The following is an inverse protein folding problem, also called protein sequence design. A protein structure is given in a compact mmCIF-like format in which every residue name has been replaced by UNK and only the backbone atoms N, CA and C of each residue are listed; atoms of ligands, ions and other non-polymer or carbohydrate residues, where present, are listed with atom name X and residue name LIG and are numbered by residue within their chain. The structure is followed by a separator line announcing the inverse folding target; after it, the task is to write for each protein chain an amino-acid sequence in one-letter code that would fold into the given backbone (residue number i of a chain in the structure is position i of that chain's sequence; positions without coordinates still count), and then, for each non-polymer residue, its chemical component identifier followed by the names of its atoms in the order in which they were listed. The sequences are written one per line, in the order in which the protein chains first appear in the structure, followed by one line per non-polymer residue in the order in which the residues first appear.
data_IF_314360542113
#
_entry.id   IF_314360542113
#
_cell.length_a   1.000
_cell.length_b   1.000
_cell.length_c   1.000
_cell.angle_alpha   90.00
_cell.angle_beta   90.00
_cell.angle_gamma   90.00
#
_symmetry.space_group_name_H-M   'P 1'
#
loop_
_entity.id
_entity.type
_entity.pdbx_description
1 polymer ?
#
# COMPACT_ATOMS: atom_id res chain seq x y z
N UNK A 1 52.85 30.91 0.76
CA UNK A 1 52.14 29.35 0.40
C UNK A 1 50.75 28.79 1.12
N UNK A 2 50.08 29.98 0.80
CA UNK A 2 49.62 30.51 -0.30
C UNK A 2 48.29 28.64 -0.63
N UNK A 3 47.25 29.26 -0.46
CA UNK A 3 45.42 30.00 -0.19
C UNK A 3 44.42 29.01 -0.39
N UNK A 4 43.68 30.23 0.44
CA UNK A 4 42.10 29.98 -0.49
C UNK A 4 41.09 29.22 0.36
N UNK A 5 40.74 29.94 1.31
CA UNK A 5 38.65 29.75 1.26
C UNK A 5 38.08 28.22 1.65
N UNK A 6 36.89 28.37 2.33
CA UNK A 6 35.75 29.62 2.22
C UNK A 6 34.66 29.36 3.64
N UNK A 7 33.92 30.35 3.75
CA UNK A 7 32.61 30.86 4.39
C UNK A 7 32.31 29.87 5.19
N UNK A 8 31.36 30.40 6.54
CA UNK A 8 30.77 30.01 7.02
C UNK A 8 29.37 30.58 6.74
N UNK A 9 28.34 30.26 7.08
CA UNK A 9 26.99 31.01 7.45
C UNK A 9 26.75 30.46 9.14
N UNK A 10 26.49 31.25 9.72
CA UNK A 10 25.32 31.30 11.12
C UNK A 10 24.29 30.89 10.69
N UNK A 11 23.02 29.76 11.24
CA UNK A 11 21.70 30.03 11.31
C UNK A 11 21.63 29.59 12.60
N UNK A 12 21.53 30.90 13.41
CA UNK A 12 20.49 31.52 14.51
C UNK A 12 19.29 31.06 13.70
N UNK A 13 17.77 30.92 13.81
CA UNK A 13 16.35 31.12 14.31
C UNK A 13 15.39 30.40 13.81
N UNK A 14 14.63 29.65 14.75
CA UNK A 14 13.34 29.73 14.55
C UNK A 14 12.72 29.07 16.22
N UNK A 15 12.79 29.68 17.22
CA UNK A 15 12.18 29.34 18.39
C UNK A 15 10.80 29.73 18.88
N UNK A 16 10.34 29.76 17.20
CA UNK A 16 8.86 30.58 17.76
C UNK A 16 8.24 29.74 16.66
N UNK A 17 8.06 28.38 16.82
CA UNK A 17 6.94 27.90 16.24
C UNK A 17 6.47 26.83 17.28
N UNK A 18 7.22 26.68 17.89
CA UNK A 18 6.64 25.50 19.76
C UNK A 18 5.51 25.87 20.14
N UNK A 19 5.31 27.43 20.26
CA UNK A 19 4.40 27.60 21.20
C UNK A 19 2.58 27.81 20.40
N UNK A 20 2.61 27.75 19.36
CA UNK A 20 1.73 27.58 18.69
C UNK A 20 0.58 26.04 18.44
N UNK A 21 1.79 24.99 18.67
CA UNK A 21 0.97 23.76 18.83
C UNK A 21 0.30 23.07 19.73
N UNK A 22 0.20 23.69 21.01
CA UNK A 22 0.27 23.19 22.51
C UNK A 22 -1.30 24.13 22.79
N UNK A 23 -1.58 24.90 21.88
CA UNK A 23 -2.64 25.60 22.17
C UNK A 23 -3.98 25.24 21.57
N UNK A 24 -3.68 24.26 20.45
CA UNK A 24 -4.67 23.50 19.42
C UNK A 24 -5.42 22.24 20.14
N UNK A 25 -4.28 21.52 20.89
CA UNK A 25 -4.50 20.66 21.87
C UNK A 25 -5.32 20.75 22.79
N UNK A 26 -5.16 21.51 23.34
CA UNK A 26 -6.26 22.07 24.99
C UNK A 26 -7.92 22.48 24.36
N UNK A 27 -7.71 22.88 23.46
CA UNK A 27 -9.35 23.20 22.68
C UNK A 27 -10.26 22.11 22.36
N UNK A 28 -9.75 21.14 22.01
CA UNK A 28 -10.01 19.42 21.48
C UNK A 28 -10.24 18.74 22.62
N UNK A 29 -10.09 18.76 23.79
CA UNK A 29 -10.38 17.82 24.88
C UNK A 29 -11.51 18.58 25.79
N UNK A 30 -12.12 19.59 25.37
CA UNK A 30 -12.83 20.26 25.86
C UNK A 30 -14.59 19.93 25.24
N UNK A 31 -14.31 19.88 24.15
CA UNK A 31 -16.02 19.44 23.81
C UNK A 31 -16.41 17.96 24.21
N UNK A 32 -15.57 16.72 24.44
CA UNK A 32 -16.19 15.08 24.77
C UNK A 32 -16.48 15.45 26.30
N UNK A 33 -16.61 16.67 26.61
CA UNK A 33 -17.36 16.58 28.05
C UNK A 33 -18.72 16.93 28.55
N UNK A 34 -19.42 17.30 27.14
CA UNK A 34 -20.84 18.12 27.61
C UNK A 34 -21.80 17.05 25.90
N UNK A 35 -22.32 16.27 26.50
CA UNK A 35 -23.89 16.04 26.13
C UNK A 35 -24.18 14.70 26.62
N UNK A 36 -24.44 14.73 27.65
CA UNK A 36 -25.49 13.49 28.27
C UNK A 36 -26.73 13.36 27.34
N UNK A 37 -27.10 12.44 27.01
CA UNK A 37 -28.41 11.19 27.82
C UNK A 37 -29.49 11.50 27.46
N UNK A 38 -30.47 10.71 26.97
CA UNK A 38 -31.68 10.52 27.50
C UNK A 38 -32.95 11.04 26.27
N UNK A 39 -33.84 9.75 25.61
CA UNK A 39 -35.29 9.38 25.77
C UNK A 39 -35.31 8.14 24.74
N UNK A 40 -36.49 7.36 26.08
CA UNK A 40 -36.85 6.24 25.99
C UNK A 40 -38.52 6.58 25.44
N UNK A 41 -38.62 5.66 24.03
CA UNK A 41 -40.58 5.34 24.54
C UNK A 41 -40.81 4.14 23.22
N UNK A 42 -41.70 3.40 23.51
CA UNK A 42 -42.15 2.10 23.05
C UNK A 42 -43.31 2.29 21.47
N UNK A 43 -43.32 0.98 21.22
CA UNK A 43 -44.49 0.61 20.00
C UNK A 43 -45.80 1.27 19.67
N UNK A 44 -46.67 0.69 19.07
CA UNK A 44 -47.75 1.75 18.57
C UNK A 44 -48.56 0.91 17.49
N UNK A 45 -49.36 0.59 17.09
CA UNK A 45 -49.72 -0.16 16.28
C UNK A 45 -51.16 0.38 15.20
N UNK A 46 -51.14 0.19 14.05
CA UNK A 46 -52.08 0.45 13.01
C UNK A 46 -53.65 1.26 13.11
N UNK A 47 -53.59 1.74 11.41
CA UNK A 47 -55.14 1.90 11.17
C UNK A 47 -55.84 3.02 11.58
N UNK A 48 -56.50 3.17 9.39
CA UNK A 48 -57.86 3.60 9.29
C UNK A 48 -58.57 4.48 9.88
N UNK A 49 -58.81 5.66 8.91
CA UNK A 49 -59.70 5.92 8.30
C UNK A 49 -59.77 7.40 7.45
N UNK A 50 -60.58 6.62 5.69
CA UNK A 50 -60.90 7.84 5.27
C UNK A 50 -61.94 9.14 5.46
N UNK A 51 -62.38 10.21 4.91
CA UNK A 51 -62.78 10.69 3.22
C UNK A 51 -63.16 12.00 3.09
N UNK A 52 -63.15 12.48 2.28
CA UNK A 52 -63.77 13.46 1.20
C UNK A 52 -63.04 15.09 0.92
N UNK A 53 -63.65 15.29 -0.22
CA UNK A 53 -62.75 16.18 -1.08
C UNK A 53 -62.61 17.96 -1.43
N UNK A 54 -61.54 18.21 -2.03
CA UNK A 54 -61.70 19.46 -2.19
C UNK A 54 -61.07 19.74 -3.70
N UNK A 55 -61.24 21.60 -4.04
CA UNK A 55 -61.47 21.22 -5.54
C UNK A 55 -60.83 21.58 -6.72
N UNK A 56 -61.28 21.65 -8.07
CA UNK A 56 -60.43 21.74 -9.70
C UNK A 56 -60.27 23.33 -9.49
N UNK A 57 -59.29 23.64 -10.36
CA UNK A 57 -58.71 25.00 -10.90
C UNK A 57 -58.58 24.66 -12.13
N UNK A 58 -57.89 26.20 -13.14
CA UNK A 58 -58.53 25.56 -14.06
C UNK A 58 -57.08 25.43 -15.11
N UNK A 59 -57.62 24.85 -16.52
CA UNK A 59 -57.08 24.94 -17.25
C UNK A 59 -56.26 26.51 -17.70
N UNK A 60 -54.86 26.20 -18.41
CA UNK A 60 -54.38 27.92 -18.72
C UNK A 60 -53.78 26.57 -19.91
N UNK A 61 -53.97 26.88 -21.26
CA UNK A 61 -53.81 27.02 -22.48
C UNK A 61 -53.16 28.09 -22.51
N UNK A 62 -51.74 27.58 -22.83
CA UNK A 62 -50.07 28.90 -24.04
C UNK A 62 -49.54 28.03 -24.32
N UNK A 63 -49.22 28.09 -25.68
CA UNK A 63 -47.76 28.02 -26.39
C UNK A 63 -47.60 26.59 -27.01
N UNK A 64 -47.93 26.16 -27.98
CA UNK A 64 -47.83 25.59 -28.83
C UNK A 64 -46.39 26.33 -29.10
N UNK A 65 -44.71 25.99 -28.27
CA UNK A 65 -43.63 26.28 -28.67
C UNK A 65 -43.42 25.01 -29.57
N UNK A 66 -42.64 25.65 -31.06
CA UNK A 66 -42.39 24.87 -31.73
C UNK A 66 -40.57 23.96 -31.56
N UNK A 67 -40.72 22.87 -31.77
CA UNK A 67 -39.63 22.44 -31.15
C UNK A 67 -37.97 23.25 -32.09
N UNK A 68 -36.91 23.69 -30.71
CA UNK A 68 -36.22 24.19 -31.76
C UNK A 68 -35.50 23.58 -32.27
N UNK A 69 -35.71 23.64 -33.99
CA UNK A 69 -34.75 22.97 -34.93
C UNK A 69 -33.32 23.15 -34.34
N UNK A 70 -32.77 22.81 -33.60
CA UNK A 70 -31.26 22.39 -33.45
C UNK A 70 -30.99 21.10 -33.68
N UNK A 71 -30.68 20.56 -35.36
CA UNK A 71 -30.25 19.82 -35.20
C UNK A 71 -28.77 19.32 -35.12
N UNK A 72 -28.67 19.13 -33.89
CA UNK A 72 -27.69 18.08 -33.36
C UNK A 72 -27.93 16.56 -33.80
N UNK A 73 -27.75 16.01 -34.77
CA UNK A 73 -27.30 14.62 -35.24
C UNK A 73 -26.76 14.15 -34.37
N UNK A 74 -27.10 13.56 -33.57
CA UNK A 74 -26.68 12.12 -32.54
C UNK A 74 -25.74 11.64 -33.10
N UNK A 75 -24.59 11.08 -32.48
CA UNK A 75 -23.39 10.93 -33.42
C UNK A 75 -23.68 9.09 -34.27
N UNK A 76 -23.63 9.15 -35.48
CA UNK A 76 -23.57 7.46 -35.86
C UNK A 76 -22.49 6.55 -35.87
N UNK A 77 -22.42 5.44 -36.02
CA UNK A 77 -21.46 4.61 -36.19
C UNK A 77 -20.69 4.79 -37.09
N UNK A 78 -20.85 5.00 -38.53
CA UNK A 78 -20.47 5.71 -39.46
C UNK A 78 -19.26 6.68 -39.30
N UNK A 79 -19.47 7.41 -38.06
CA UNK A 79 -18.51 8.61 -38.06
C UNK A 79 -17.44 8.47 -37.36
N UNK A 80 -17.23 6.98 -37.14
CA UNK A 80 -16.28 6.39 -36.11
C UNK A 80 -15.62 5.16 -36.98
N UNK A 81 -14.33 5.01 -36.92
CA UNK A 81 -13.41 4.22 -37.56
C UNK A 81 -13.63 2.79 -37.84
N UNK A 82 -13.98 2.55 -36.49
CA UNK A 82 -15.54 0.84 -36.59
C UNK A 82 -16.30 0.86 -35.14
N UNK A 83 -16.63 -0.23 -35.11
CA UNK A 83 -18.13 -0.09 -34.41
C UNK A 83 -17.23 -0.33 -32.83
N UNK A 84 -16.23 -0.84 -32.69
CA UNK A 84 -15.77 -0.79 -31.33
C UNK A 84 -15.30 0.71 -30.80
N UNK A 85 -14.70 1.40 -31.64
CA UNK A 85 -14.43 2.71 -30.73
C UNK A 85 -15.67 3.81 -31.16
N UNK A 86 -16.78 3.59 -31.78
CA UNK A 86 -18.08 3.79 -31.59
C UNK A 86 -19.17 3.96 -30.08
N UNK A 87 -18.57 1.97 -29.73
CA UNK A 87 -19.01 1.57 -28.60
C UNK A 87 -18.47 2.36 -27.52
N UNK A 88 -16.96 2.48 -27.31
CA UNK A 88 -16.44 2.63 -26.11
C UNK A 88 -16.39 4.64 -26.37
N UNK A 89 -16.97 5.23 -27.02
CA UNK A 89 -16.84 6.64 -27.08
C UNK A 89 -18.23 6.60 -26.31
N UNK A 90 -19.78 6.37 -27.03
CA UNK A 90 -20.55 6.36 -25.54
C UNK A 90 -20.37 5.89 -24.23
N UNK A 91 -19.36 5.38 -23.77
CA UNK A 91 -19.27 4.55 -22.43
C UNK A 91 -18.59 5.94 -21.97
N UNK A 92 -17.80 6.37 -22.85
CA UNK A 92 -16.35 7.26 -22.43
C UNK A 92 -17.29 8.70 -22.16
N UNK A 93 -18.64 9.24 -23.13
CA UNK A 93 -19.38 10.41 -22.70
C UNK A 93 -20.25 10.32 -21.73
N UNK A 94 -20.76 9.15 -21.12
CA UNK A 94 -21.55 8.65 -20.50
C UNK A 94 -20.68 8.65 -18.73
N UNK A 95 -19.50 8.43 -19.09
CA UNK A 95 -18.59 8.62 -17.62
C UNK A 95 -18.45 10.03 -17.82
N UNK A 96 -17.89 10.82 -18.75
CA UNK A 96 -18.06 12.12 -18.70
C UNK A 96 -18.80 12.91 -18.02
N UNK A 97 -20.02 12.45 -18.22
CA UNK A 97 -21.08 13.31 -18.02
C UNK A 97 -21.20 12.87 -15.69
N UNK A 98 -20.75 11.94 -15.79
CA UNK A 98 -20.40 11.19 -14.29
C UNK A 98 -19.74 12.34 -13.52
N UNK A 99 -18.94 12.65 -14.04
CA UNK A 99 -17.16 13.60 -13.79
C UNK A 99 -17.70 14.75 -13.12
N UNK A 100 -17.73 15.42 -11.75
CA UNK A 100 -17.75 16.42 -11.02
C UNK A 100 -17.14 17.81 -10.65
N UNK A 101 -15.49 16.78 -11.11
CA UNK A 101 -14.51 18.13 -11.01
C UNK A 101 -13.75 17.56 -12.12
N UNK A 102 -12.57 18.41 -12.81
CA UNK A 102 -11.35 17.96 -13.74
C UNK A 102 -10.79 19.36 -13.77
N UNK A 103 -10.00 19.58 -12.84
CA UNK A 103 -9.45 20.67 -12.05
C UNK A 103 -7.97 20.97 -13.12
N UNK A 104 -7.71 19.97 -14.43
CA UNK A 104 -6.71 19.86 -14.93
C UNK A 104 -7.08 20.40 -16.54
N UNK A 105 -8.38 20.23 -16.68
CA UNK A 105 -9.22 20.35 -17.62
C UNK A 105 -9.17 19.52 -19.00
N UNK A 106 -8.91 17.69 -18.64
CA UNK A 106 -8.36 16.56 -19.57
C UNK A 106 -9.91 16.44 -19.92
N UNK A 107 -10.70 16.64 -19.72
CA UNK A 107 -12.10 15.87 -20.15
C UNK A 107 -12.46 17.00 -21.36
N UNK A 108 -12.23 17.69 -21.51
CA UNK A 108 -11.78 18.67 -22.19
C UNK A 108 -11.79 18.62 -24.11
N UNK A 109 -10.75 17.69 -23.70
CA UNK A 109 -10.06 16.63 -25.37
C UNK A 109 -11.09 15.40 -25.04
N UNK A 110 -11.96 15.33 -25.23
CA UNK A 110 -12.86 14.11 -24.95
C UNK A 110 -14.02 14.37 -25.87
N UNK A 111 -13.83 14.91 -27.26
CA UNK A 111 -14.50 15.62 -28.18
C UNK A 111 -14.45 14.98 -29.79
N UNK A 112 -15.30 14.74 -30.03
CA UNK A 112 -15.43 14.72 -31.85
C UNK A 112 -15.49 12.39 -31.60
N UNK A 113 -15.60 12.54 -32.71
CA UNK A 113 -15.41 10.57 -32.98
C UNK A 113 -14.28 10.17 -33.74
N UNK A 114 -13.46 10.62 -32.86
CA UNK A 114 -11.52 9.67 -32.93
C UNK A 114 -11.55 9.71 -31.31
N UNK A 115 -11.88 8.34 -30.29
CA UNK A 115 -12.00 8.41 -29.27
C UNK A 115 -9.89 8.20 -28.61
N UNK A 116 -9.61 7.13 -29.59
CA UNK A 116 -8.30 7.15 -29.63
C UNK A 116 -7.32 8.42 -29.43
N UNK A 117 -7.72 9.96 -29.93
CA UNK A 117 -7.03 11.33 -29.58
C UNK A 117 -7.16 11.35 -28.37
N UNK A 118 -8.29 10.86 -27.79
CA UNK A 118 -8.42 11.54 -26.13
C UNK A 118 -7.84 11.55 -25.47
N UNK A 119 -6.85 12.85 -24.51
CA UNK A 119 -6.03 12.55 -23.58
C UNK A 119 -6.20 11.06 -22.20
N UNK A 120 -5.48 10.46 -22.54
CA UNK A 120 -5.67 9.33 -21.05
C UNK A 120 -6.10 8.13 -22.16
N UNK A 121 -6.45 7.99 -23.26
CA UNK A 121 -7.36 6.88 -23.88
C UNK A 121 -6.30 6.39 -24.84
N UNK A 122 -5.91 5.31 -25.01
CA UNK A 122 -4.87 4.67 -25.79
C UNK A 122 -5.68 3.61 -26.38
N UNK A 123 -5.54 3.31 -27.99
CA UNK A 123 -6.26 2.32 -28.70
C UNK A 123 -5.14 1.36 -29.02
N UNK A 124 -5.32 0.20 -29.09
CA UNK A 124 -4.26 -1.31 -29.72
C UNK A 124 -5.71 -2.08 -30.19
N UNK A 125 -5.08 -3.41 -31.12
CA UNK A 125 -6.06 -3.85 -31.25
C UNK A 125 -5.71 -5.48 -30.38
N UNK A 126 -6.75 -6.23 -30.38
CA UNK A 126 -7.16 -6.87 -29.06
C UNK A 126 -6.76 -8.73 -29.98
N UNK A 127 -5.79 -9.12 -28.92
CA UNK A 127 -5.67 -10.44 -29.67
C UNK A 127 -6.54 -11.53 -30.47
N UNK A 128 -6.17 -11.90 -31.59
CA UNK A 128 -6.71 -12.88 -32.41
C UNK A 128 -7.89 -11.95 -33.16
N UNK A 129 -7.65 -10.27 -33.04
CA UNK A 129 -8.47 -9.97 -34.39
C UNK A 129 -7.16 -8.63 -35.37
N UNK A 130 -7.83 -8.58 -36.32
CA UNK A 130 -7.04 -7.63 -37.07
C UNK A 130 -7.40 -6.43 -37.73
N UNK A 131 -6.66 -5.09 -37.70
CA UNK A 131 -6.83 -4.03 -37.75
C UNK A 131 -8.33 -3.38 -37.51
N UNK A 132 -8.48 -3.82 -36.19
CA UNK A 132 -9.45 -3.42 -35.41
C UNK A 132 -9.20 -2.66 -33.71
N UNK A 133 -8.43 -1.30 -34.03
CA UNK A 133 -8.15 -0.81 -32.68
C UNK A 133 -9.00 -0.03 -32.11
N UNK A 134 -9.25 -0.06 -30.47
CA UNK A 134 -9.68 -0.13 -29.62
C UNK A 134 -9.13 0.07 -28.25
N UNK A 135 -10.04 1.00 -27.33
CA UNK A 135 -9.53 1.69 -26.13
C UNK A 135 -9.31 0.26 -25.31
N UNK A 136 -7.63 -0.18 -25.41
CA UNK A 136 -7.23 -0.84 -24.63
C UNK A 136 -6.25 -0.75 -23.30
N UNK A 137 -6.08 0.44 -23.36
CA UNK A 137 -5.45 1.25 -22.27
C UNK A 137 -5.98 2.35 -22.03
N UNK A 138 -5.83 2.89 -20.55
CA UNK A 138 -6.47 4.12 -20.00
C UNK A 138 -5.82 4.48 -18.87
N UNK A 139 -4.95 5.84 -19.20
CA UNK A 139 -3.88 5.92 -18.18
C UNK A 139 -4.77 7.74 -17.82
N UNK A 140 -5.14 7.49 -16.39
CA UNK A 140 -5.48 9.08 -15.74
C UNK A 140 -5.08 9.13 -14.75
N UNK A 141 -3.44 9.05 -14.27
CA UNK A 141 -2.85 9.20 -13.70
C UNK A 141 -2.38 10.80 -13.52
N UNK A 142 -2.74 11.17 -12.59
CA UNK A 142 -2.36 12.65 -11.58
C UNK A 142 -3.31 13.34 -12.26
N UNK A 143 -4.56 12.90 -13.26
CA UNK A 143 -5.52 13.83 -13.95
C UNK A 143 -6.94 14.52 -12.89
N UNK A 144 -6.82 14.19 -11.33
CA UNK A 144 -7.47 15.05 -10.23
C UNK A 144 -8.83 14.69 -10.53
N UNK A 145 -9.63 13.72 -11.34
CA UNK A 145 -11.07 13.44 -11.76
C UNK A 145 -11.42 13.61 -10.42
N UNK A 146 -12.74 13.92 -10.22
CA UNK A 146 -13.96 13.64 -9.81
C UNK A 146 -14.94 12.72 -9.83
N UNK A 147 -15.10 11.30 -10.00
CA UNK A 147 -16.16 10.67 -9.92
C UNK A 147 -16.90 9.96 -9.01
N UNK A 148 -17.96 10.15 -8.80
CA UNK A 148 -18.80 9.40 -7.71
C UNK A 148 -18.58 7.69 -7.57
N UNK A 149 -18.13 7.35 -8.99
CA UNK A 149 -18.31 6.00 -9.36
C UNK A 149 -17.82 5.34 -10.75
N UNK A 150 -16.61 4.48 -10.68
CA UNK A 150 -16.53 3.80 -11.87
C UNK A 150 -18.02 3.12 -12.45
N UNK A 151 -18.50 2.30 -11.68
CA UNK A 151 -19.51 1.45 -12.61
C UNK A 151 -20.18 2.56 -13.64
N UNK A 152 -20.43 1.52 -14.51
CA UNK A 152 -20.83 1.52 -16.39
C UNK A 152 -19.72 2.44 -16.72
N UNK A 153 -18.58 2.46 -16.46
CA UNK A 153 -17.34 2.82 -16.94
C UNK A 153 -16.50 2.03 -17.53
N UNK A 154 -15.85 1.45 -16.38
CA UNK A 154 -14.65 0.39 -16.35
C UNK A 154 -14.83 -1.07 -16.54
N UNK A 155 -16.15 -1.44 -16.48
CA UNK A 155 -16.71 -2.73 -16.42
C UNK A 155 -17.43 -2.79 -18.39
N UNK A 156 -17.49 -1.40 -19.09
CA UNK A 156 -18.03 -1.22 -19.89
C UNK A 156 -17.38 -1.36 -21.18
N UNK A 157 -15.94 -1.32 -20.81
CA UNK A 157 -14.75 -1.55 -21.54
C UNK A 157 -14.15 -3.08 -21.63
N UNK A 158 -14.60 -4.00 -22.64
CA UNK A 158 -14.36 -5.50 -22.52
C UNK A 158 -13.16 -5.50 -23.25
N UNK A 159 -12.67 -4.87 -23.99
CA UNK A 159 -11.33 -4.87 -24.27
C UNK A 159 -9.93 -4.59 -23.65
N UNK A 160 -10.00 -3.80 -22.43
CA UNK A 160 -9.23 -3.31 -21.63
C UNK A 160 -7.93 -4.02 -20.87
N UNK A 161 -7.07 -3.70 -21.34
CA UNK A 161 -5.59 -4.19 -20.79
C UNK A 161 -5.11 -3.42 -19.82
N UNK A 162 -5.08 -2.38 -19.37
CA UNK A 162 -4.34 -1.50 -18.82
C UNK A 162 -5.57 -0.41 -18.07
N UNK A 163 -5.41 -0.43 -16.96
CA UNK A 163 -6.29 0.85 -16.14
C UNK A 163 -5.44 1.49 -15.03
N UNK A 164 -4.95 2.18 -15.65
CA UNK A 164 -4.28 3.34 -14.37
C UNK A 164 -5.03 4.66 -14.43
N UNK A 165 -5.21 4.77 -12.49
CA UNK A 165 -6.41 6.24 -12.13
C UNK A 165 -5.55 6.12 -11.07
N UNK A 166 -4.16 6.37 -10.86
CA UNK A 166 -3.44 7.21 -10.01
C UNK A 166 -3.86 8.33 -9.84
N UNK A 167 -4.04 8.91 -8.22
CA UNK A 167 -3.83 10.08 -7.99
C UNK A 167 -4.92 10.74 -8.57
N UNK A 168 -6.16 10.18 -8.32
CA UNK A 168 -7.74 10.65 -8.95
C UNK A 168 -8.77 10.55 -7.60
N UNK A 169 -9.89 11.58 -7.39
CA UNK A 169 -10.95 11.47 -6.47
C UNK A 169 -12.03 10.36 -6.86
N UNK A 170 -11.63 9.17 -7.54
CA UNK A 170 -12.90 8.09 -7.81
C UNK A 170 -13.39 7.70 -6.20
N UNK A 171 -14.38 7.47 -6.15
CA UNK A 171 -14.71 6.65 -5.13
C UNK A 171 -16.04 5.89 -5.28
N UNK A 172 -16.84 5.33 -4.42
CA UNK A 172 -17.48 4.50 -3.94
C UNK A 172 -16.77 2.76 -4.59
N UNK A 173 -17.27 1.50 -4.89
CA UNK A 173 -16.56 0.44 -4.65
C UNK A 173 -15.84 -0.05 -6.58
N UNK A 174 -15.78 -0.97 -6.03
CA UNK A 174 -14.92 -1.12 -7.84
C UNK A 174 -15.83 -1.93 -8.66
N UNK A 175 -16.14 -1.93 -9.69
CA UNK A 175 -16.92 -2.22 -10.53
C UNK A 175 -16.94 -3.53 -10.85
N UNK A 176 -18.37 -4.43 -11.47
CA UNK A 176 -17.31 -5.84 -11.89
C UNK A 176 -16.78 -5.90 -13.32
N UNK A 177 -15.41 -6.68 -12.74
CA UNK A 177 -14.34 -6.72 -13.66
C UNK A 177 -14.30 -7.80 -14.42
N UNK A 178 -15.26 -8.75 -14.08
CA UNK A 178 -15.22 -10.29 -14.65
C UNK A 178 -15.31 -10.61 -15.92
N UNK A 179 -15.76 -9.36 -16.63
CA UNK A 179 -16.53 -8.95 -18.51
C UNK A 179 -15.05 -8.49 -19.03
N UNK A 180 -13.91 -8.43 -18.38
CA UNK A 180 -12.94 -7.79 -18.51
C UNK A 180 -11.75 -8.96 -18.79
N UNK A 181 -11.73 -9.63 -20.06
CA UNK A 181 -10.92 -10.93 -20.35
C UNK A 181 -9.45 -10.82 -20.59
N UNK A 182 -9.20 -9.23 -20.61
CA UNK A 182 -7.19 -9.25 -20.95
C UNK A 182 -6.95 -8.12 -20.02
N UNK A 183 -7.63 -7.96 -18.62
CA UNK A 183 -7.05 -6.84 -17.79
C UNK A 183 -5.87 -7.69 -17.10
N UNK A 184 -4.83 -7.22 -17.19
CA UNK A 184 -3.08 -6.84 -16.90
C UNK A 184 -2.95 -6.26 -16.22
N UNK A 185 -2.85 -4.94 -16.29
CA UNK A 185 -2.73 -4.19 -14.79
C UNK A 185 -4.00 -3.29 -14.41
N UNK A 186 -3.96 -3.07 -13.12
CA UNK A 186 -5.33 -2.29 -12.41
C UNK A 186 -4.33 -1.67 -11.51
N UNK A 187 -4.35 -0.38 -11.51
CA UNK A 187 -3.92 0.69 -10.97
C UNK A 187 -4.63 1.55 -10.14
N UNK A 188 -5.45 1.49 -9.03
CA UNK A 188 -6.20 2.23 -8.60
C UNK A 188 -5.78 2.83 -7.10
N UNK A 189 -4.95 3.48 -7.34
CA UNK A 189 -4.21 3.70 -5.88
C UNK A 189 -4.26 5.23 -5.62
N UNK A 190 -4.53 5.49 -4.71
CA UNK A 190 -4.60 7.17 -4.41
C UNK A 190 -6.04 7.54 -4.72
N UNK A 191 -7.03 7.13 -4.28
CA UNK A 191 -8.54 7.34 -4.52
C UNK A 191 -9.32 7.07 -3.24
N UNK A 192 -10.81 7.50 -3.52
CA UNK A 192 -11.55 7.44 -2.42
C UNK A 192 -12.50 6.15 -2.55
N UNK A 193 -11.86 5.17 -2.88
CA UNK A 193 -12.63 3.72 -3.24
C UNK A 193 -12.93 3.23 -1.84
N UNK A 194 -14.24 2.46 -1.84
CA UNK A 194 -14.77 2.39 -0.39
C UNK A 194 -15.29 0.98 -0.62
N UNK A 195 -15.53 0.39 0.62
CA UNK A 195 -16.40 -1.11 0.54
C UNK A 195 -15.49 -2.26 1.08
N UNK A 196 -15.46 -3.54 0.23
CA UNK A 196 -14.83 -4.74 0.52
C UNK A 196 -13.82 -4.87 -0.54
N UNK A 197 -12.23 -5.77 -0.39
CA UNK A 197 -11.72 -6.23 -1.23
C UNK A 197 -12.55 -6.47 -2.98
N UNK A 198 -12.37 -5.84 -3.89
CA UNK A 198 -12.78 -6.44 -5.10
C UNK A 198 -12.66 -7.77 -5.75
N UNK A 199 -13.42 -8.75 -5.03
CA UNK A 199 -13.33 -10.11 -5.71
C UNK A 199 -13.23 -10.38 -6.67
N UNK A 200 -14.23 -9.78 -7.71
CA UNK A 200 -14.32 -9.31 -8.69
C UNK A 200 -12.82 -9.42 -9.97
N UNK A 201 -11.74 -9.50 -9.37
CA UNK A 201 -10.42 -9.52 -9.88
C UNK A 201 -10.13 -10.95 -10.06
N UNK A 202 -10.38 -11.75 -8.76
CA UNK A 202 -9.74 -12.90 -8.38
C UNK A 202 -9.81 -14.10 -10.02
N UNK A 203 -10.83 -13.98 -10.51
CA UNK A 203 -11.05 -14.64 -12.20
C UNK A 203 -10.12 -14.31 -12.98
N UNK A 204 -9.88 -13.23 -12.84
CA UNK A 204 -8.75 -12.20 -14.12
C UNK A 204 -7.36 -13.00 -14.33
N UNK A 205 -7.26 -14.40 -14.84
CA UNK A 205 -6.01 -15.17 -14.53
C UNK A 205 -4.73 -14.19 -15.40
N UNK A 206 -5.14 -13.47 -16.08
CA UNK A 206 -4.02 -12.45 -16.85
C UNK A 206 -3.52 -11.52 -16.11
N UNK A 207 -4.02 -11.06 -14.64
CA UNK A 207 -3.96 -10.28 -13.91
C UNK A 207 -2.31 -9.93 -13.21
N UNK A 208 -1.39 -9.07 -13.75
CA UNK A 208 0.03 -8.91 -13.13
C UNK A 208 0.75 -7.96 -12.45
N UNK A 209 -0.55 -6.75 -12.61
CA UNK A 209 -0.43 -5.66 -11.49
C UNK A 209 -1.39 -5.70 -10.98
N UNK A 210 -1.49 -5.49 -9.36
CA UNK A 210 -2.84 -5.29 -8.76
C UNK A 210 -2.37 -4.53 -7.59
N UNK A 211 -2.85 -2.85 -7.73
CA UNK A 211 -2.33 -1.91 -6.85
C UNK A 211 -3.81 -1.05 -6.82
N UNK A 212 -3.91 -1.13 -5.37
CA UNK A 212 -5.24 -0.83 -4.35
C UNK A 212 -4.95 0.46 -3.44
N UNK A 213 -3.80 0.91 -3.21
CA UNK A 213 -3.21 1.55 -1.89
C UNK A 213 -3.76 2.74 -2.01
N UNK A 214 -3.77 3.25 -0.63
CA UNK A 214 -4.31 4.92 -0.60
C UNK A 214 -5.44 4.46 -0.75
N UNK A 215 -6.59 4.03 -0.03
CA UNK A 215 -8.12 4.14 -0.45
C UNK A 215 -8.75 3.66 0.78
N UNK A 216 -9.62 3.41 0.75
CA UNK A 216 -10.78 3.10 2.08
C UNK A 216 -11.63 1.59 2.37
N UNK A 217 -10.88 0.63 1.45
CA UNK A 217 -11.29 -0.53 1.49
C UNK A 217 -11.17 -1.29 3.08
N UNK A 218 -11.85 -1.84 3.30
CA UNK A 218 -12.21 -2.32 4.55
C UNK A 218 -12.70 -3.90 4.45
N UNK A 219 -12.78 -4.24 5.60
CA UNK A 219 -13.09 -6.13 5.74
C UNK A 219 -11.61 -6.66 5.53
N UNK A 220 -12.20 -7.96 4.91
CA UNK A 220 -10.77 -8.77 5.16
C UNK A 220 -10.47 -8.74 3.43
N UNK A 221 -9.33 -9.74 3.20
CA UNK A 221 -8.61 -9.96 1.86
C UNK A 221 -9.14 -11.29 1.37
N UNK A 222 -9.59 -11.84 0.11
CA UNK A 222 -9.56 -13.35 0.25
C UNK A 222 -8.33 -13.96 0.24
N UNK A 223 -8.35 -15.07 0.53
CA UNK A 223 -7.26 -15.98 0.59
C UNK A 223 -6.98 -16.14 -0.96
N UNK A 224 -7.64 -16.38 -1.64
CA UNK A 224 -7.76 -16.72 -3.20
C UNK A 224 -6.46 -15.48 -3.60
N UNK A 225 -6.47 -14.50 -3.46
CA UNK A 225 -5.50 -13.29 -3.38
C UNK A 225 -4.49 -13.70 -3.67
N UNK A 226 -3.74 -14.50 -2.56
CA UNK A 226 -2.28 -14.69 -2.42
C UNK A 226 -2.43 -16.15 -3.52
N UNK A 227 -3.33 -16.40 -4.40
CA UNK A 227 -3.21 -17.73 -5.36
C UNK A 227 -2.92 -16.99 -7.06
N UNK A 228 -3.33 -15.52 -7.01
CA UNK A 228 -3.52 -15.09 -8.30
C UNK A 228 -1.51 -15.04 -8.57
N UNK A 229 -1.54 -15.45 -10.07
CA UNK A 229 -0.14 -15.10 -10.56
C UNK A 229 0.42 -13.91 -10.98
N UNK A 230 0.10 -12.94 -9.77
CA UNK A 230 0.50 -11.70 -10.37
C UNK A 230 1.71 -11.45 -9.17
N UNK A 231 2.68 -10.62 -10.04
CA UNK A 231 3.94 -9.59 -9.75
C UNK A 231 3.96 -8.94 -8.49
N UNK A 232 3.00 -8.00 -8.86
CA UNK A 232 2.68 -7.36 -7.73
C UNK A 232 1.60 -6.72 -7.47
N UNK A 233 1.54 -6.95 -6.06
CA UNK A 233 0.13 -6.75 -5.11
C UNK A 233 0.22 -6.08 -4.07
N UNK A 234 -0.56 -4.49 -4.25
CA UNK A 234 0.13 -3.48 -3.08
C UNK A 234 -1.59 -3.15 -2.71
N UNK A 235 -1.49 -3.77 -0.95
CA UNK A 235 -2.82 -3.40 -0.69
C UNK A 235 -2.45 -2.50 1.07
N UNK A 236 -1.70 -1.50 0.75
CA UNK A 236 -0.98 -0.52 2.27
C UNK A 236 -1.99 0.15 2.01
N UNK A 237 -1.95 1.42 3.34
CA UNK A 237 -2.90 2.30 3.38
C UNK A 237 -4.03 2.27 3.17
N UNK A 238 -4.97 1.05 3.73
CA UNK A 238 -6.67 1.22 3.75
C UNK A 238 -6.36 0.52 5.15
N UNK A 239 -8.09 -0.34 5.34
CA UNK A 239 -8.42 -0.38 6.78
C UNK A 239 -8.91 -1.75 6.32
N UNK A 240 -8.02 -2.89 5.67
CA UNK A 240 -8.61 -4.22 5.88
C UNK A 240 -7.80 -4.51 7.01
N UNK A 241 -8.86 -5.55 7.85
CA UNK A 241 -8.83 -6.00 9.39
C UNK A 241 -9.03 -7.89 8.99
N UNK A 242 -7.81 -8.48 8.96
CA UNK A 242 -7.79 -10.04 9.39
C UNK A 242 -6.28 -10.47 9.86
N UNK A 243 -6.29 -12.04 10.12
CA UNK A 243 -5.10 -12.44 9.91
C UNK A 243 -4.79 -12.21 8.80
N UNK A 244 -3.10 -12.66 9.05
CA UNK A 244 -2.42 -13.32 7.61
C UNK A 244 -2.89 -14.43 7.24
N UNK A 245 -3.37 -14.76 6.09
CA UNK A 245 -3.70 -16.61 5.53
C UNK A 245 -2.66 -17.32 5.82
N UNK A 246 -2.43 -18.43 6.57
CA UNK A 246 -1.89 -19.73 6.62
C UNK A 246 -0.95 -19.87 5.38
N UNK A 247 -1.60 -20.09 4.16
CA UNK A 247 -1.01 -20.23 3.31
C UNK A 247 -0.47 -18.94 2.41
N UNK A 248 -0.31 -18.42 2.96
CA UNK A 248 0.64 -16.74 2.61
C UNK A 248 1.84 -17.15 1.43
N UNK A 249 3.14 -17.76 1.62
CA UNK A 249 4.12 -18.19 0.67
C UNK A 249 3.68 -19.02 -0.35
N UNK A 250 2.14 -19.86 -0.55
CA UNK A 250 1.70 -20.52 -1.98
C UNK A 250 1.70 -19.32 -3.16
N UNK A 251 1.95 -18.02 -2.74
CA UNK A 251 1.82 -16.64 -3.14
C UNK A 251 3.52 -16.67 -4.32
N UNK A 252 2.81 -16.15 -5.73
CA UNK A 252 3.92 -16.24 -6.76
C UNK A 252 4.51 -14.14 -6.81
N UNK A 253 3.67 -13.80 -5.96
CA UNK A 253 4.18 -12.39 -6.05
C UNK A 253 5.52 -12.06 -5.82
N UNK A 254 6.15 -11.10 -6.32
CA UNK A 254 7.62 -10.71 -6.04
C UNK A 254 7.52 -9.48 -5.22
N UNK A 255 6.13 -8.23 -5.00
CA UNK A 255 6.45 -7.40 -4.27
C UNK A 255 5.09 -7.28 -3.48
N UNK A 256 4.84 -7.85 -2.17
CA UNK A 256 3.87 -7.75 -1.50
C UNK A 256 4.15 -6.74 -0.57
N UNK A 257 2.93 -5.75 -0.27
CA UNK A 257 3.01 -4.88 0.88
C UNK A 257 1.54 -4.74 1.58
N UNK A 258 1.45 -5.22 2.43
CA UNK A 258 0.06 -5.25 3.73
C UNK A 258 0.48 -4.10 4.49
N UNK A 259 1.15 -3.17 4.25
CA UNK A 259 1.75 -2.14 5.37
C UNK A 259 0.53 -1.11 5.62
N UNK A 260 0.50 -0.16 6.83
CA UNK A 260 -0.61 0.38 7.13
C UNK A 260 -1.73 -0.08 7.16
N UNK A 261 -2.04 -1.00 7.80
CA UNK A 261 -3.47 -1.69 7.51
C UNK A 261 -4.04 -2.04 9.00
N UNK A 262 -4.70 -3.54 9.75
CA UNK A 262 -5.25 -3.49 11.00
C UNK A 262 -4.83 -5.28 10.42
N UNK A 263 -4.18 -5.79 10.11
CA UNK A 263 -3.83 -7.03 9.69
C UNK A 263 -3.30 -7.74 11.24
N UNK A 264 -3.67 -8.93 11.54
CA UNK A 264 -3.39 -9.20 13.09
C UNK A 264 -2.68 -11.14 12.89
N UNK A 265 -2.63 -11.82 13.99
CA UNK A 265 -1.60 -12.95 13.94
C UNK A 265 -0.45 -12.79 13.33
N UNK A 266 0.08 -14.25 13.46
CA UNK A 266 1.49 -14.56 12.92
C UNK A 266 1.84 -14.36 11.69
N UNK A 267 2.90 -13.96 11.22
CA UNK A 267 3.36 -14.51 10.15
C UNK A 267 3.62 -15.89 10.02
N UNK A 268 3.09 -16.31 9.10
CA UNK A 268 2.75 -17.22 8.83
C UNK A 268 4.31 -18.27 8.41
N UNK A 269 4.49 -19.51 9.06
CA UNK A 269 5.55 -20.77 8.25
C UNK A 269 5.56 -20.38 6.71
N UNK A 270 4.47 -20.64 6.08
CA UNK A 270 4.37 -21.16 4.83
C UNK A 270 5.58 -20.09 4.19
N UNK A 271 5.50 -18.74 4.88
CA UNK A 271 6.13 -17.54 3.92
C UNK A 271 7.37 -18.32 3.26
N UNK A 272 7.87 -19.07 3.74
CA UNK A 272 9.35 -19.88 3.34
C UNK A 272 9.75 -20.37 1.72
N UNK A 273 8.23 -21.11 1.45
CA UNK A 273 7.54 -21.68 -0.07
C UNK A 273 7.33 -20.97 -1.25
N UNK A 274 7.70 -19.32 -0.40
CA UNK A 274 7.90 -18.09 -1.27
C UNK A 274 9.03 -17.84 -1.67
N UNK A 275 10.45 -18.51 -1.56
CA UNK A 275 11.33 -18.04 -1.19
C UNK A 275 11.98 -18.18 -2.69
N UNK A 276 11.37 -18.41 -3.89
CA UNK A 276 11.92 -18.39 -5.21
C UNK A 276 11.17 -17.39 -6.16
N UNK A 277 9.95 -16.56 -5.14
CA UNK A 277 8.89 -15.39 -5.65
C UNK A 277 9.40 -14.55 -5.04
N UNK A 278 9.50 -14.16 -3.89
CA UNK A 278 9.36 -12.48 -3.00
C UNK A 278 10.46 -12.15 -3.09
N UNK A 279 10.78 -10.98 -3.30
CA UNK A 279 11.35 -9.87 -3.56
C UNK A 279 11.48 -9.20 -2.49
N UNK A 280 10.11 -8.37 -2.36
CA UNK A 280 10.11 -7.27 -1.44
C UNK A 280 8.69 -7.70 -0.44
N UNK A 281 9.01 -7.79 0.61
CA UNK A 281 8.18 -7.84 1.93
C UNK A 281 7.62 -6.55 2.55
N UNK A 282 6.88 -5.72 3.17
CA UNK A 282 6.26 -4.46 3.36
C UNK A 282 5.21 -5.11 4.15
N UNK A 283 5.31 -5.49 6.00
CA UNK A 283 4.02 -5.42 6.25
C UNK A 283 4.21 -4.72 7.87
N UNK A 284 5.05 -3.70 7.72
CA UNK A 284 4.98 -2.56 8.71
C UNK A 284 3.60 -1.52 9.05
N UNK A 285 3.50 -1.35 10.59
CA UNK A 285 2.31 -0.50 10.97
C UNK A 285 1.01 -1.55 10.91
N UNK A 286 1.24 -2.63 11.14
CA UNK A 286 0.04 -3.63 11.60
C UNK A 286 -0.09 -4.07 13.19
N UNK A 287 -0.60 -5.06 13.38
CA UNK A 287 -1.16 -5.64 13.97
C UNK A 287 -0.76 -7.08 14.67
N UNK A 288 0.28 -6.91 13.79
CA UNK A 288 0.80 -8.59 13.84
C UNK A 288 1.31 -8.97 15.00
N UNK A 289 1.33 -10.39 15.68
CA UNK A 289 2.02 -10.42 17.15
C UNK A 289 2.45 -12.03 17.11
N UNK A 290 3.14 -12.43 17.82
CA UNK A 290 3.44 -13.96 17.76
C UNK A 290 5.39 -13.88 17.62
N UNK A 291 5.84 -15.43 17.55
CA UNK A 291 7.22 -14.88 16.94
C UNK A 291 7.73 -15.01 15.34
N UNK A 292 8.62 -14.53 15.37
CA UNK A 292 9.13 -14.80 14.11
C UNK A 292 9.16 -15.98 13.63
N UNK A 293 8.83 -16.45 12.76
CA UNK A 293 9.08 -17.70 11.78
C UNK A 293 10.75 -18.30 11.20
N UNK A 294 11.51 -19.06 11.64
CA UNK A 294 12.80 -19.38 10.92
C UNK A 294 12.53 -19.29 9.22
N UNK A 295 11.13 -19.67 8.63
CA UNK A 295 11.14 -19.91 7.62
C UNK A 295 11.63 -18.52 7.16
N UNK A 296 11.72 -17.45 7.21
CA UNK A 296 11.90 -16.01 7.05
C UNK A 296 13.10 -16.49 6.14
N UNK A 297 14.09 -17.00 7.08
CA UNK A 297 15.72 -17.04 6.61
C UNK A 297 15.63 -17.77 5.19
N UNK A 298 14.24 -18.63 4.82
CA UNK A 298 14.19 -19.43 3.36
C UNK A 298 13.89 -18.35 1.99
N UNK A 299 13.96 -17.00 2.75
CA UNK A 299 13.79 -16.13 1.38
C UNK A 299 14.82 -15.46 0.31
N UNK A 300 15.50 -16.69 -0.02
CA UNK A 300 16.98 -16.22 -0.99
C UNK A 300 16.61 -15.10 -1.57
N UNK A 301 15.64 -14.68 -2.87
CA UNK A 301 15.34 -13.78 -3.32
C UNK A 301 15.36 -12.42 -2.44
N UNK A 302 14.75 -12.25 -1.36
CA UNK A 302 14.43 -11.25 -0.47
C UNK A 302 15.17 -10.03 -0.54
N UNK A 303 15.21 -9.08 -1.17
CA UNK A 303 16.01 -7.60 -1.04
C UNK A 303 15.45 -6.87 -0.26
N UNK A 304 14.19 -6.59 0.20
CA UNK A 304 13.45 -5.53 1.49
C UNK A 304 12.49 -7.06 2.26
N UNK A 305 12.74 -6.62 3.80
CA UNK A 305 11.73 -7.38 4.69
C UNK A 305 11.90 -6.55 5.67
N UNK A 306 10.14 -5.96 6.01
CA UNK A 306 10.20 -4.81 6.75
C UNK A 306 8.72 -5.33 7.31
N UNK A 307 9.05 -5.72 8.89
CA UNK A 307 7.82 -5.85 9.49
C UNK A 307 7.79 -4.82 10.50
N UNK A 308 8.50 -3.46 10.89
CA UNK A 308 8.18 -2.93 11.55
C UNK A 308 7.13 -2.09 12.42
N UNK A 309 6.84 -1.46 13.83
CA UNK A 309 5.89 -1.46 14.09
C UNK A 309 4.73 -2.17 14.13
N UNK A 310 4.64 -3.39 14.57
CA UNK A 310 3.68 -4.41 14.78
C UNK A 310 3.85 -4.88 16.56
N UNK A 311 3.45 -6.11 16.85
CA UNK A 311 3.37 -7.09 18.26
C UNK A 311 4.18 -7.67 18.45
N UNK A 312 5.08 -8.22 17.03
CA UNK A 312 6.05 -9.32 16.79
C UNK A 312 6.81 -9.48 18.25
N UNK A 313 6.88 -10.29 18.71
CA UNK A 313 8.12 -10.91 19.58
C UNK A 313 8.68 -12.03 19.68
N UNK A 314 9.50 -12.58 20.65
CA UNK A 314 10.61 -13.87 20.32
C UNK A 314 12.28 -13.34 20.23
N UNK A 315 12.89 -13.73 20.13
CA UNK A 315 14.32 -13.88 20.09
C UNK A 315 14.45 -13.59 18.14
N UNK A 316 15.39 -12.96 17.41
CA UNK A 316 15.85 -13.49 16.17
C UNK A 316 15.72 -14.71 15.86
N UNK A 317 14.96 -15.96 15.00
CA UNK A 317 15.74 -17.08 14.66
C UNK A 317 17.75 -16.26 13.87
N UNK A 318 18.19 -17.62 13.91
CA UNK A 318 19.52 -17.50 13.07
C UNK A 318 19.37 -17.90 12.02
N UNK A 319 18.38 -18.71 11.48
CA UNK A 319 18.19 -18.54 9.77
C UNK A 319 18.29 -17.17 9.15
N UNK A 320 17.83 -16.33 9.55
CA UNK A 320 17.59 -15.41 9.60
C UNK A 320 19.03 -14.70 8.58
N UNK A 321 20.82 -14.91 9.05
CA UNK A 321 21.63 -14.73 8.30
C UNK A 321 21.63 -15.20 7.05
N UNK A 322 20.64 -16.48 6.53
CA UNK A 322 20.25 -17.03 5.37
C UNK A 322 20.08 -16.06 4.07
N UNK A 323 19.44 -14.97 4.69
CA UNK A 323 18.91 -13.63 3.43
C UNK A 323 20.27 -13.05 2.78
N UNK A 324 20.36 -13.65 2.39
CA UNK A 324 21.94 -13.15 1.41
C UNK A 324 21.60 -12.66 0.19
N UNK A 325 20.48 -11.74 0.01
CA UNK A 325 20.16 -10.68 -1.01
C UNK A 325 19.65 -9.60 -0.05
N UNK A 326 19.70 -9.42 1.29
CA UNK A 326 18.43 -8.67 1.60
C UNK A 326 19.48 -7.43 2.15
N UNK A 327 18.97 -5.98 1.60
CA UNK A 327 19.47 -4.95 1.75
C UNK A 327 18.99 -4.06 2.49
N UNK A 328 17.62 -4.22 3.16
CA UNK A 328 16.76 -3.16 4.13
C UNK A 328 16.19 -4.75 5.15
N UNK A 329 16.68 -4.98 6.61
CA UNK A 329 15.95 -5.57 7.38
C UNK A 329 15.45 -4.84 8.40
N UNK A 330 14.13 -4.28 8.09
CA UNK A 330 13.18 -3.32 9.08
C UNK A 330 12.30 -4.49 10.59
N UNK A 331 12.98 -4.59 11.78
CA UNK A 331 12.15 -4.88 12.85
C UNK A 331 12.11 -4.02 13.77
N UNK A 332 12.11 -2.55 13.08
CA UNK A 332 11.80 -1.72 14.77
C UNK A 332 10.31 -1.23 15.09
N UNK A 333 10.31 -1.11 16.28
CA UNK A 333 8.75 -0.68 16.96
C UNK A 333 8.13 -1.94 17.27
N UNK A 334 8.83 -3.31 17.67
CA UNK A 334 8.29 -4.46 17.78
C UNK A 334 8.51 -5.07 19.42
N UNK A 335 8.15 -6.02 20.12
CA UNK A 335 8.46 -7.03 21.62
C UNK A 335 9.48 -7.64 21.33
N UNK A 336 10.37 -7.52 20.18
CA UNK A 336 11.78 -8.68 20.22
C UNK A 336 12.53 -8.43 21.45
N UNK A 337 13.03 -9.75 22.19
CA UNK A 337 14.09 -9.58 22.99
C UNK A 337 14.94 -10.89 22.78
N UNK A 338 15.95 -10.97 23.41
CA UNK A 338 17.49 -11.64 23.76
C UNK A 338 18.27 -10.76 22.82
N UNK A 339 19.32 -11.81 22.15
CA UNK A 339 20.62 -11.31 21.76
C UNK A 339 20.44 -10.83 20.19
N UNK A 340 20.66 -10.15 20.02
CA UNK A 340 20.89 -9.52 18.50
C UNK A 340 21.93 -10.76 17.97
N UNK A 341 21.61 -11.77 16.67
CA UNK A 341 22.73 -13.01 16.30
C UNK A 341 23.94 -12.22 15.57
N UNK A 342 25.15 -12.92 16.19
CA UNK A 342 25.99 -12.43 14.94
C UNK A 342 26.08 -12.77 13.46
N UNK A 343 25.25 -13.66 13.36
CA UNK A 343 24.92 -14.23 11.85
C UNK A 343 24.18 -13.43 10.68
N UNK A 344 23.39 -12.36 11.92
CA UNK A 344 22.67 -11.52 11.24
C UNK A 344 22.84 -10.18 11.01
N UNK A 345 23.88 -9.87 11.60
CA UNK A 345 25.23 -8.74 11.70
C UNK A 345 26.29 -8.95 10.05
N UNK A 346 26.72 -10.30 10.15
CA UNK A 346 27.29 -10.55 9.42
C UNK A 346 27.42 -10.68 7.46
N UNK A 347 25.87 -10.03 7.57
CA UNK A 347 25.24 -9.77 6.07
C UNK A 347 25.19 -8.94 5.82
N UNK A 348 25.79 -7.85 6.68
CA UNK A 348 26.09 -6.24 6.54
C UNK A 348 27.75 -6.48 5.40
N UNK A 349 28.87 -7.83 5.77
CA UNK A 349 29.73 -7.55 5.13
C UNK A 349 29.79 -9.07 4.17
N UNK A 350 28.62 -10.20 3.98
CA UNK A 350 28.59 -11.12 2.94
C UNK A 350 27.63 -10.61 1.99
N UNK A 351 26.72 -9.94 2.31
CA UNK A 351 25.67 -9.32 1.60
C UNK A 351 25.81 -8.14 1.25
N UNK A 352 24.28 -7.39 0.65
CA UNK A 352 24.37 -5.86 0.46
C UNK A 352 23.51 -5.31 1.50
N UNK A 353 23.59 -5.98 2.66
CA UNK A 353 22.54 -5.36 3.89
C UNK A 353 23.29 -3.95 4.06
N UNK A 354 22.39 -2.94 3.62
CA UNK A 354 22.99 -1.58 4.01
C UNK A 354 21.86 -1.28 5.55
N UNK A 355 21.15 -1.43 5.90
CA UNK A 355 20.36 -0.88 7.15
C UNK A 355 19.50 -1.81 7.77
N UNK A 356 19.54 -2.45 8.70
CA UNK A 356 19.23 -3.17 9.95
C UNK A 356 18.48 -2.59 10.79
N UNK A 357 17.29 -2.11 11.01
CA UNK A 357 16.73 -1.29 12.17
C UNK A 357 16.09 -1.82 12.85
N UNK A 358 16.56 -1.93 14.14
CA UNK A 358 16.04 -3.01 15.36
C UNK A 358 15.70 -2.08 16.53
N UNK A 359 15.37 -0.74 16.54
CA UNK A 359 15.68 -0.11 17.21
C UNK A 359 13.72 0.07 18.23
N UNK A 360 13.88 0.31 19.21
CA UNK A 360 12.41 0.45 19.61
C UNK A 360 11.80 -1.13 20.02
N UNK A 361 12.76 -2.08 20.34
CA UNK A 361 12.58 -3.73 21.07
C UNK A 361 12.96 -3.52 22.25
N UNK A 362 13.35 -4.87 23.08
CA UNK A 362 13.78 -5.53 23.87
C UNK A 362 14.85 -6.28 23.71
N UNK A 363 15.80 -6.10 23.29
CA UNK A 363 16.89 -6.54 23.11
C UNK A 363 17.72 -6.48 24.13
N UNK A 364 18.45 -7.44 24.74
CA UNK A 364 19.72 -7.27 25.87
C UNK A 364 20.98 -7.16 25.72
N UNK A 365 21.04 -7.91 24.26
CA UNK A 365 22.77 -8.41 24.22
C UNK A 365 22.77 -8.25 22.62
N UNK A 366 24.31 -7.69 22.35
CA UNK A 366 24.73 -7.79 20.76
C UNK A 366 25.70 -8.72 20.72
N UNK A 367 25.73 -9.52 19.50
CA UNK A 367 26.39 -10.27 18.75
C UNK A 367 27.48 -9.02 19.07
N UNK A 368 28.94 -10.02 18.57
CA UNK A 368 30.35 -9.26 18.00
C UNK A 368 30.58 -8.94 17.05
N UNK A 369 29.79 -9.06 16.09
CA UNK A 369 30.14 -8.21 14.78
C UNK A 369 28.93 -7.58 14.67
N UNK A 370 27.97 -7.01 15.61
CA UNK A 370 27.46 -6.26 15.59
C UNK A 370 27.56 -4.59 15.87
N UNK A 371 28.70 -4.54 16.74
CA UNK A 371 29.28 -3.58 17.09
C UNK A 371 29.61 -2.49 16.19
N UNK A 372 30.03 -2.84 15.38
CA UNK A 372 31.00 -2.23 14.72
C UNK A 372 29.63 -1.48 13.23
N UNK A 373 28.74 -2.28 13.12
CA UNK A 373 27.48 -1.30 12.45
C UNK A 373 27.09 -0.24 12.84
N UNK A 374 26.90 -0.57 14.25
CA UNK A 374 26.45 0.85 15.08
C UNK A 374 27.35 2.18 14.64
N UNK A 375 28.61 1.84 14.39
CA UNK A 375 29.77 2.88 14.06
C UNK A 375 29.10 3.85 12.70
N UNK A 376 29.18 2.30 11.89
CA UNK A 376 28.88 3.06 10.52
C UNK A 376 26.97 2.81 10.36
N UNK A 377 26.37 3.08 11.28
CA UNK A 377 25.27 3.70 10.90
C UNK A 377 24.13 2.44 10.07
N UNK A 378 24.78 1.32 9.91
CA UNK A 378 24.00 0.45 9.25
C UNK A 378 23.09 -0.22 10.27
N UNK A 379 23.79 -0.32 11.77
CA UNK A 379 22.13 -1.18 12.40
C UNK A 379 21.87 0.03 13.51
N UNK A 380 20.76 0.37 13.62
CA UNK A 380 19.68 1.12 14.50
C UNK A 380 19.48 0.64 16.07
N UNK A 381 19.87 0.52 16.93
CA UNK A 381 19.16 -0.53 18.36
C UNK A 381 18.83 0.53 19.28
N UNK A 382 18.42 2.10 18.75
CA UNK A 382 18.17 2.72 19.99
C UNK A 382 16.68 2.58 20.38
N UNK A 383 16.35 2.61 21.79
CA UNK A 383 15.22 2.47 22.39
C UNK A 383 15.03 1.02 22.61
N UNK A 384 16.18 0.29 22.79
CA UNK A 384 15.91 -1.09 23.50
C UNK A 384 16.13 -1.09 24.85
N UNK A 385 16.91 -2.65 25.57
CA UNK A 385 17.57 -3.27 27.04
C UNK A 385 18.98 -3.23 26.85
N UNK A 386 19.65 -2.60 26.39
CA UNK A 386 21.06 -3.19 25.96
C UNK A 386 21.57 -2.24 27.11
N UNK A 387 22.52 -2.75 28.14
CA UNK A 387 23.32 -2.15 28.62
C UNK A 387 24.51 -1.27 28.26
N UNK A 388 25.11 -0.39 28.91
CA UNK A 388 25.87 0.32 28.36
C UNK A 388 25.70 0.65 26.79
N UNK A 389 24.67 1.29 26.49
CA UNK A 389 24.39 1.68 24.80
C UNK A 389 23.78 3.14 24.95
N UNK A 390 24.12 4.54 23.95
CA UNK A 390 23.11 5.55 24.72
C UNK A 390 21.60 5.10 24.19
N UNK A 391 20.91 6.52 24.60
CA UNK A 391 19.94 5.83 24.07
C UNK A 391 18.78 4.92 23.76
N UNK A 392 18.85 4.07 25.29
CA UNK A 392 17.95 3.03 25.30
C UNK A 392 16.80 3.48 26.20
N UNK A 393 15.98 2.73 26.39
CA UNK A 393 15.00 2.45 27.58
C UNK A 393 14.88 2.60 28.84
N UNK A 394 14.08 3.13 29.26
CA UNK A 394 14.42 3.15 30.88
C UNK A 394 14.60 1.82 31.64
N UNK A 395 15.54 1.66 32.65
CA UNK A 395 15.43 0.46 33.57
C UNK A 395 14.22 -0.31 33.82
N UNK A 396 13.17 0.86 34.38
CA UNK A 396 12.13 0.48 34.51
C UNK A 396 11.17 0.00 33.95
N UNK A 397 10.88 0.31 32.76
CA UNK A 397 10.33 -0.46 31.10
C UNK A 397 10.81 -1.66 31.10
N UNK A 398 12.24 -1.77 30.79
CA UNK A 398 12.80 -3.35 30.54
C UNK A 398 12.81 -4.14 31.74
N UNK A 399 13.15 -4.20 33.21
CA UNK A 399 12.71 -4.98 34.04
C UNK A 399 10.78 -5.02 34.08
N UNK A 400 9.80 -4.31 33.78
CA UNK A 400 8.13 -4.81 33.53
C UNK A 400 8.24 -5.42 32.74
N UNK A 401 8.99 -5.39 31.37
CA UNK A 401 8.67 -6.23 30.19
C UNK A 401 9.08 -7.67 30.43
N UNK A 402 10.10 -7.76 31.04
CA UNK A 402 10.80 -9.26 31.98
C UNK A 402 10.11 -10.37 32.73
N UNK A 403 9.32 -9.39 33.66
CA UNK A 403 8.69 -9.98 34.66
C UNK A 403 7.77 -10.74 33.95
N UNK A 404 7.20 -10.82 32.51
CA UNK A 404 6.10 -12.25 32.25
C UNK A 404 6.94 -12.29 31.64
N UNK A 405 7.27 -13.87 31.71
CA UNK A 405 7.66 -15.22 30.55
C UNK A 405 6.83 -14.82 29.28
N UNK A 406 7.61 -14.46 28.31
CA UNK A 406 6.91 -14.84 26.74
C UNK A 406 7.86 -16.23 26.02
N UNK A 407 6.41 -16.82 25.33
CA UNK A 407 7.05 -18.38 24.87
C UNK A 407 7.67 -17.86 23.82
N UNK A 408 8.52 -18.10 23.05
CA UNK A 408 9.01 -18.35 21.78
C UNK A 408 10.23 -19.57 21.61
N UNK A 409 10.13 -20.65 20.45
CA UNK A 409 11.16 -21.39 20.66
C UNK A 409 12.44 -20.93 19.92
N UNK A 410 13.37 -21.13 20.63
CA UNK A 410 14.86 -20.60 19.98
C UNK A 410 15.04 -22.11 18.97
N UNK A 411 14.96 -21.32 17.90
CA UNK A 411 15.18 -22.65 16.58
C UNK A 411 16.64 -21.72 16.00
N UNK A 412 17.85 -22.74 16.94
CA UNK A 412 19.51 -22.14 16.37
C UNK A 412 19.94 -23.12 15.38
N UNK A 413 18.59 -23.59 14.49
CA UNK A 413 19.26 -24.33 13.16
C UNK A 413 18.94 -23.19 11.47
N UNK A 414 20.10 -23.48 11.04
CA UNK A 414 20.43 -22.42 10.06
C UNK A 414 20.54 -23.20 8.54
N UNK A 415 19.40 -22.78 7.50
CA UNK A 415 19.25 -23.63 6.38
C UNK A 415 20.22 -23.32 5.61
N UNK A 416 21.12 -22.56 5.46
CA UNK A 416 22.57 -22.28 4.44
C UNK A 416 23.59 -22.54 4.93
N UNK A 417 24.29 -22.81 3.79
CA UNK A 417 25.88 -23.04 4.20
C UNK A 417 26.63 -21.38 4.37
N UNK A 418 27.03 -21.29 5.98
CA UNK A 418 27.57 -20.07 6.34
C UNK A 418 29.34 -19.94 6.19
N UNK A 419 29.82 -19.19 6.13
CA UNK A 419 31.26 -19.51 5.74
C UNK A 419 32.14 -19.14 6.57
N UNK A 420 32.50 -20.52 6.63
CA UNK A 420 33.53 -21.27 8.32
C UNK A 420 34.19 -19.89 9.09
N UNK A 421 34.60 -19.26 8.29
CA UNK A 421 35.09 -18.01 9.15
C UNK A 421 34.00 -17.18 9.91
N UNK A 422 33.16 -17.57 9.64
CA UNK A 422 31.76 -16.88 10.40
C UNK A 422 32.07 -17.37 12.62
N UNK A 423 32.46 -18.07 12.27
CA UNK A 423 32.68 -19.56 13.70
C UNK A 423 33.94 -19.03 14.80
N UNK A 424 35.04 -19.07 14.09
CA UNK A 424 36.53 -18.47 14.37
C UNK A 424 36.12 -16.85 14.58
N UNK A 425 36.36 -16.59 16.13
CA UNK A 425 35.92 -14.97 16.12
C UNK A 425 37.42 -14.07 15.72
N UNK A 426 38.25 -14.77 14.53
CA UNK A 426 39.09 -14.18 14.21
C UNK A 426 38.12 -12.38 13.61
N UNK A 427 38.74 -11.75 13.74
CA UNK A 427 38.72 -10.18 13.33
C UNK A 427 38.92 -10.15 12.03
N UNK A 428 38.32 -10.01 11.06
CA UNK A 428 38.69 -9.86 9.62
C UNK A 428 39.59 -8.90 9.38
N UNK A 429 40.92 -8.91 9.71
CA UNK A 429 41.96 -8.64 9.23
C UNK A 429 41.57 -8.06 7.56
N UNK A 430 41.55 -6.71 6.74
CA UNK A 430 41.33 -6.52 5.58
C UNK A 430 40.46 -5.55 5.22
N UNK A 431 40.38 -4.22 5.36
CA UNK A 431 40.36 -3.50 4.09
C UNK A 431 39.48 -3.49 3.11
N UNK A 432 38.13 -3.99 3.37
CA UNK A 432 37.37 -4.23 2.53
C UNK A 432 36.28 -2.60 3.07
N UNK A 433 36.70 -1.31 2.46
CA UNK A 433 35.41 -0.46 2.80
C UNK A 433 34.13 -0.72 2.33
N UNK A 434 33.31 -0.59 3.57
CA UNK A 434 31.66 -0.96 3.32
C UNK A 434 30.98 0.03 2.02
N UNK A 435 30.49 -0.82 1.58
CA UNK A 435 30.11 -0.12 0.36
C UNK A 435 29.00 1.14 0.58
N UNK A 436 29.55 2.25 -0.22
CA UNK A 436 28.76 3.36 -0.02
C UNK A 436 27.45 3.62 0.30
N UNK A 437 26.90 3.86 1.07
CA UNK A 437 25.39 4.06 1.76
C UNK A 437 24.39 4.31 0.12
N UNK A 438 23.92 3.47 -0.22
CA UNK A 438 22.96 3.56 -1.41
C UNK A 438 22.36 4.82 -1.15
N UNK A 439 22.76 5.51 -2.54
CA UNK A 439 22.12 6.68 -3.25
C UNK A 439 20.36 6.51 -2.58
N UNK A 440 19.91 7.32 -2.00
CA UNK A 440 18.32 7.96 -2.08
C UNK A 440 17.37 6.84 -2.54
N UNK A 441 17.08 5.98 -2.88
CA UNK A 441 16.53 5.14 -3.67
C UNK A 441 16.25 4.04 -4.08
N UNK A 442 15.72 3.85 -2.93
CA UNK A 442 14.96 2.25 -2.51
C UNK A 442 13.60 2.16 -3.13
N UNK A 443 13.53 1.84 -4.52
CA UNK A 443 12.16 1.54 -5.21
C UNK A 443 11.35 0.90 -4.50
N UNK A 444 11.44 0.43 -3.36
CA UNK A 444 10.92 -0.66 -2.35
C UNK A 444 9.94 0.15 -1.56
N UNK A 445 10.57 1.17 -1.18
CA UNK A 445 9.82 2.28 -0.13
C UNK A 445 9.01 3.32 -0.69
N UNK A 446 8.92 3.56 -2.18
CA UNK A 446 8.29 4.14 -2.81
C UNK A 446 7.20 3.73 -2.76
N UNK A 447 6.94 2.09 -2.47
CA UNK A 447 5.82 1.45 -2.53
C UNK A 447 4.68 2.02 -0.66
N UNK A 448 5.31 2.89 -0.10
CA UNK A 448 4.69 3.57 1.06
C UNK A 448 4.22 4.98 1.15
N UNK A 449 4.93 5.40 -0.07
CA UNK A 449 4.81 6.95 -0.04
C UNK A 449 3.39 6.78 -1.34
N UNK A 450 2.40 7.79 -0.76
CA UNK A 450 1.58 7.99 -1.76
C UNK A 450 1.86 8.83 -3.08
N UNK A 451 1.66 7.81 -4.11
CA UNK A 451 2.10 8.12 -5.27
C UNK A 451 1.96 9.63 -5.52
N UNK A 452 2.81 10.40 -6.31
CA UNK A 452 2.75 11.49 -6.91
C UNK A 452 2.24 11.01 -8.30
N UNK A 453 1.03 11.71 -8.69
CA UNK A 453 0.72 12.31 -10.17
C UNK A 453 1.74 12.96 -11.26
N UNK A 454 2.58 12.02 -11.91
CA UNK A 454 3.23 12.39 -12.52
C UNK A 454 3.36 11.62 -14.15
#
# INVERSE_FOLDING_TARGET
MDDNFAHRPNFKTSARHISAFLSYYFFLLLLFALHGQIITAEEGDTSSNATAPAPSSPAFECCSASPPSNSSSEPQPSDFPNLKQYNAYKVIQRFKQTITCDPNGVTSTWVGFRPCNYVGFFCETPPGLTNTPTIASIDFNGFRLCAPTLVGFLDSLPDLALFHANSNNFSDTVPDLTSLPFLYELDLSNNDHSGQFPSTVLPLAQLKFLDLRFNRFSGTVPATVFFLRTDVLFLNNNLFSQPLPADLGSSQVSYLTLANNAFTGTIPRSIGNASATLIEVLFLNNRLAGCLPYQIGLLKMATVFDAGFNQITGPIPYSFGCLLKVEQLNLAGNLLYGTVPDVVCRLAVTSNLANLSLSGNYFTWLGHSCWGLIKTGVLDVRQNCILGLPEQRPKAECVRFFLHSKFCPLIPYIPCHLPYWWFKGGVANGDAAPPPPPSSGYKSYSALHQPEGN
#
